data_IF_340030344853
#
_entry.id   IF_340030344853
#
_cell.length_a   1.000
_cell.length_b   1.000
_cell.length_c   1.000
_cell.angle_alpha   90.00
_cell.angle_beta   90.00
_cell.angle_gamma   90.00
#
_symmetry.space_group_name_H-M   'P 1'
#
loop_
_entity.id
_entity.type
_entity.pdbx_description
1 polymer ?
#
# COMPACT_ATOMS: atom_id res chain seq x y z
N UNK A 1 5.30 -15.19 21.62
CA UNK A 1 6.14 -13.91 21.62
C UNK A 1 5.72 -13.01 20.43
N UNK A 2 5.18 -11.90 20.72
CA UNK A 2 5.03 -10.96 19.50
C UNK A 2 6.15 -10.11 19.47
N UNK A 3 6.85 -9.58 18.58
CA UNK A 3 8.10 -8.93 18.45
C UNK A 3 7.25 -7.29 18.41
N UNK A 4 7.73 -6.24 19.85
CA UNK A 4 6.90 -4.92 19.36
C UNK A 4 7.50 -3.85 18.24
N UNK A 5 6.85 -3.91 16.74
CA UNK A 5 7.28 -2.89 15.87
C UNK A 5 7.90 -2.08 16.76
N UNK A 6 9.37 -1.57 16.08
CA UNK A 6 10.20 -0.33 16.21
C UNK A 6 9.40 0.65 16.49
N UNK A 7 9.23 1.84 17.79
CA UNK A 7 8.75 2.78 17.61
C UNK A 7 9.66 3.71 16.37
N UNK A 8 8.41 4.37 15.75
CA UNK A 8 9.27 5.36 14.23
C UNK A 8 10.34 6.03 14.38
N UNK A 9 11.06 5.59 13.77
CA UNK A 9 12.12 6.38 13.11
C UNK A 9 13.80 5.15 13.65
N UNK A 10 13.56 4.18 14.43
CA UNK A 10 14.78 3.22 14.57
C UNK A 10 15.01 1.99 13.33
N UNK A 11 15.86 1.78 13.25
CA UNK A 11 16.47 1.59 11.85
C UNK A 11 16.11 0.05 11.73
N UNK A 12 16.03 -1.11 10.89
CA UNK A 12 15.99 -2.29 11.36
C UNK A 12 16.95 -2.84 10.46
N UNK A 13 18.70 -3.39 11.33
CA UNK A 13 19.16 -4.38 11.04
C UNK A 13 18.93 -5.34 9.82
N UNK A 14 17.66 -6.00 9.85
CA UNK A 14 17.03 -6.76 9.04
C UNK A 14 16.18 -6.43 7.35
N UNK A 15 15.98 -5.41 7.61
CA UNK A 15 15.40 -5.21 6.77
C UNK A 15 15.87 -5.43 5.07
N UNK A 16 15.37 -6.47 4.29
CA UNK A 16 16.06 -7.41 2.97
C UNK A 16 16.38 -6.22 2.47
N UNK A 17 16.21 -5.28 2.05
CA UNK A 17 16.93 -4.35 0.90
C UNK A 17 18.16 -3.78 1.91
N UNK A 18 18.32 -3.96 2.82
CA UNK A 18 19.80 -3.22 3.24
C UNK A 18 20.77 -4.48 3.64
N UNK A 19 20.06 -5.80 3.61
CA UNK A 19 20.93 -7.55 4.21
C UNK A 19 21.30 -7.21 2.72
N UNK A 20 20.55 -7.21 1.33
CA UNK A 20 20.96 -7.42 -0.23
C UNK A 20 22.31 -6.50 -0.59
N UNK A 21 21.92 -4.90 -0.28
CA UNK A 21 22.57 -3.79 -0.33
C UNK A 21 24.14 -4.00 -0.13
N UNK A 22 24.18 -4.93 1.30
CA UNK A 22 25.17 -5.61 2.09
C UNK A 22 25.74 -6.68 1.17
N UNK A 23 25.55 -7.44 0.66
CA UNK A 23 25.67 -8.50 0.20
C UNK A 23 26.32 -8.42 -1.28
N UNK A 24 25.71 -7.34 -1.80
CA UNK A 24 26.17 -7.36 -2.78
C UNK A 24 27.43 -5.86 -3.12
N UNK A 25 27.60 -5.68 -2.14
CA UNK A 25 28.86 -4.29 -1.90
C UNK A 25 30.22 -4.62 -1.47
N UNK A 26 29.50 -5.89 -0.33
CA UNK A 26 30.99 -6.59 0.10
C UNK A 26 31.66 -6.93 -0.98
N UNK A 27 31.39 -7.26 -2.33
CA UNK A 27 32.35 -7.57 -3.24
C UNK A 27 33.80 -6.57 -3.27
N UNK A 28 33.00 -5.53 -3.28
CA UNK A 28 34.02 -4.33 -3.76
C UNK A 28 34.48 -3.24 -2.20
N UNK A 29 33.48 -3.53 -1.48
CA UNK A 29 33.54 -2.45 -0.03
C UNK A 29 33.81 -3.46 1.06
N UNK A 30 34.74 -3.12 1.90
CA UNK A 30 35.08 -3.86 3.43
C UNK A 30 33.93 -2.96 4.10
N UNK A 31 33.40 -3.24 4.93
CA UNK A 31 31.93 -2.75 5.31
C UNK A 31 31.97 -1.97 6.96
N UNK A 32 32.04 -1.28 7.24
CA UNK A 32 32.17 -1.21 9.15
C UNK A 32 30.78 -0.13 9.49
N UNK A 33 30.01 -0.87 10.20
CA UNK A 33 28.84 -0.85 10.77
C UNK A 33 29.33 -0.11 12.11
N UNK A 34 28.87 1.13 12.52
CA UNK A 34 28.74 1.87 13.54
C UNK A 34 27.54 1.82 14.59
N UNK A 35 27.45 1.15 15.40
CA UNK A 35 26.31 0.60 16.24
C UNK A 35 26.74 1.71 17.74
N UNK A 36 25.15 1.80 18.24
CA UNK A 36 24.98 2.88 19.45
C UNK A 36 25.06 2.27 20.91
N UNK A 37 24.86 0.38 21.01
CA UNK A 37 24.42 -0.62 21.55
C UNK A 37 25.54 -1.07 21.69
N UNK A 38 26.04 -2.24 22.67
CA UNK A 38 26.62 -3.34 23.17
C UNK A 38 25.87 -4.65 23.12
N UNK A 39 24.48 -5.02 23.31
CA UNK A 39 23.59 -5.68 23.53
C UNK A 39 22.84 -5.99 22.29
N UNK A 40 22.52 -4.85 21.80
CA UNK A 40 21.56 -4.72 20.47
C UNK A 40 22.02 -3.77 19.21
N UNK A 41 23.04 -4.04 18.56
CA UNK A 41 23.58 -3.01 17.76
C UNK A 41 23.40 -2.71 16.80
N UNK A 42 21.97 -2.10 16.84
CA UNK A 42 21.34 -0.87 15.42
C UNK A 42 22.96 -0.09 14.95
N UNK A 43 22.48 -0.37 13.63
CA UNK A 43 23.20 0.77 13.60
C UNK A 43 22.99 1.70 12.69
N UNK A 44 23.57 2.68 13.29
CA UNK A 44 23.98 4.11 13.42
C UNK A 44 24.63 5.05 12.32
N UNK A 45 25.53 4.65 11.62
CA UNK A 45 26.03 4.70 10.50
C UNK A 45 26.95 3.33 9.66
N UNK A 46 26.92 3.68 8.44
CA UNK A 46 27.62 2.84 7.84
C UNK A 46 28.92 3.44 6.76
N UNK A 47 30.15 3.22 7.38
CA UNK A 47 30.98 3.26 6.13
C UNK A 47 31.85 2.31 5.38
N UNK A 48 31.64 2.92 4.05
CA UNK A 48 31.83 1.43 3.27
C UNK A 48 34.01 2.12 2.61
N UNK A 49 34.67 1.17 2.77
CA UNK A 49 36.00 1.40 2.39
C UNK A 49 36.11 0.35 0.89
N UNK A 50 36.76 1.13 -0.20
CA UNK A 50 36.83 0.37 -1.22
C UNK A 50 38.20 -0.53 -1.22
N UNK A 51 38.07 -1.75 -1.63
CA UNK A 51 39.15 -2.45 -1.27
C UNK A 51 40.14 -2.27 -2.14
N UNK A 52 40.45 -1.62 -3.02
CA UNK A 52 40.76 -1.78 -4.17
C UNK A 52 41.87 -0.75 -3.92
N UNK A 53 41.37 0.74 -3.35
CA UNK A 53 41.72 2.16 -3.57
C UNK A 53 42.03 2.46 -2.07
N UNK A 54 41.28 2.03 -1.04
CA UNK A 54 40.90 2.61 0.01
C UNK A 54 40.43 3.63 0.70
N UNK A 55 39.63 3.91 -0.20
CA UNK A 55 38.86 5.21 0.08
C UNK A 55 37.12 5.16 0.44
N UNK A 56 37.25 5.76 1.48
CA UNK A 56 36.15 5.20 2.36
C UNK A 56 34.79 6.96 2.06
N UNK A 57 33.76 6.09 2.00
CA UNK A 57 32.53 7.14 2.51
C UNK A 57 31.86 6.42 3.30
N UNK A 58 30.94 7.12 4.84
CA UNK A 58 30.02 7.25 5.69
C UNK A 58 28.98 7.89 5.33
N UNK A 59 27.75 6.99 5.48
CA UNK A 59 26.59 7.08 5.45
C UNK A 59 25.85 6.76 6.65
N UNK A 60 24.39 7.32 6.62
CA UNK A 60 23.59 7.16 8.05
C UNK A 60 22.56 6.43 7.47
N UNK A 61 22.49 5.14 7.53
CA UNK A 61 21.36 4.14 7.13
C UNK A 61 20.04 4.75 8.11
N UNK A 62 18.80 4.99 7.22
CA UNK A 62 17.66 5.78 7.34
C UNK A 62 16.90 4.66 7.10
N UNK A 63 15.93 3.82 7.75
CA UNK A 63 14.75 3.14 7.46
C UNK A 63 14.38 4.46 6.44
N UNK A 64 13.83 4.36 5.04
CA UNK A 64 12.59 5.20 4.49
C UNK A 64 11.50 4.80 5.37
N UNK A 65 10.19 5.58 5.45
CA UNK A 65 9.40 5.40 6.27
C UNK A 65 8.75 3.81 4.91
N UNK A 66 8.27 2.96 5.34
CA UNK A 66 8.11 2.00 4.43
C UNK A 66 6.87 1.80 4.82
N UNK A 67 6.22 3.35 4.20
CA UNK A 67 4.77 2.80 4.15
C UNK A 67 4.28 1.50 3.17
N UNK A 68 4.23 0.62 3.86
CA UNK A 68 3.79 -0.58 3.33
C UNK A 68 2.55 -1.19 3.09
N UNK A 69 1.33 -0.30 3.49
CA UNK A 69 0.37 -0.20 3.63
C UNK A 69 -0.25 -0.11 2.17
N UNK A 70 -0.52 -1.30 1.54
CA UNK A 70 -0.92 -0.95 0.01
C UNK A 70 -2.55 -0.45 -0.21
N UNK A 71 -1.84 0.67 -0.62
CA UNK A 71 -3.28 1.77 -1.20
C UNK A 71 -3.38 1.44 -2.79
N UNK A 72 -4.97 1.72 -2.41
CA UNK A 72 -5.74 1.85 -4.14
C UNK A 72 -5.41 3.09 -4.03
N UNK A 73 -6.00 3.70 -5.61
CA UNK A 73 -6.58 4.87 -6.37
C UNK A 73 -7.89 4.61 -6.68
N UNK A 74 -8.99 5.20 -6.02
CA UNK A 74 -10.37 4.94 -6.69
C UNK A 74 -10.40 6.45 -7.70
N UNK A 75 -10.72 5.87 -8.98
CA UNK A 75 -11.11 7.30 -10.04
C UNK A 75 -12.57 7.15 -10.09
N UNK A 76 -13.25 8.16 -9.92
CA UNK A 76 -14.64 8.58 -10.88
C UNK A 76 -14.35 9.32 -11.86
N UNK A 77 -14.97 8.90 -12.85
CA UNK A 77 -14.89 9.56 -14.13
C UNK A 77 -16.82 10.41 -14.06
N UNK A 78 -16.40 11.70 -15.49
CA UNK A 78 -17.74 12.38 -15.38
C UNK A 78 -18.92 11.40 -16.06
N UNK A 79 -18.55 10.52 -16.51
CA UNK A 79 -19.60 9.98 -17.17
C UNK A 79 -20.08 8.93 -16.07
N UNK A 80 -19.86 8.87 -14.44
CA UNK A 80 -20.22 8.06 -13.69
C UNK A 80 -19.89 6.91 -13.16
N UNK A 81 -18.32 6.39 -13.85
CA UNK A 81 -17.68 5.23 -13.79
C UNK A 81 -16.79 5.52 -12.81
N UNK A 82 -16.62 4.03 -11.76
CA UNK A 82 -15.44 3.98 -11.29
C UNK A 82 -14.57 3.12 -11.67
N UNK A 83 -13.35 3.59 -11.41
CA UNK A 83 -12.14 2.48 -11.54
C UNK A 83 -10.94 2.50 -10.38
N UNK A 84 -10.44 1.50 -10.48
CA UNK A 84 -9.75 0.99 -8.94
C UNK A 84 -8.45 1.18 -9.78
N UNK A 85 -7.02 1.39 -9.36
CA UNK A 85 -5.89 1.86 -9.48
C UNK A 85 -4.71 1.30 -8.84
N UNK A 86 -3.65 0.56 -8.91
CA UNK A 86 -2.94 -0.64 -7.67
C UNK A 86 -3.06 -1.53 -7.42
N UNK A 87 -2.17 -2.26 -6.70
CA UNK A 87 -1.69 -1.39 -5.21
C UNK A 87 -0.63 -0.83 -5.51
N UNK A 88 -0.56 0.33 -4.85
CA UNK A 88 0.71 1.10 -4.82
C UNK A 88 1.02 1.07 -2.92
N UNK A 89 2.61 0.95 -3.61
CA UNK A 89 3.15 0.69 -1.95
C UNK A 89 3.27 2.12 -1.33
N UNK A 90 2.54 2.53 -0.56
CA UNK A 90 2.18 3.59 0.57
C UNK A 90 1.19 4.46 -0.37
N UNK A 91 1.28 5.37 0.15
CA UNK A 91 0.34 6.78 -0.13
C UNK A 91 1.32 7.89 -1.11
N UNK A 92 1.94 7.84 -0.71
CA UNK A 92 3.60 8.72 -1.39
C UNK A 92 3.16 8.79 -3.00
N UNK A 93 3.63 7.04 -3.08
CA UNK A 93 3.55 6.66 -4.48
C UNK A 93 2.52 6.65 -5.45
N UNK A 94 1.20 6.51 -4.57
CA UNK A 94 -0.54 7.03 -4.77
C UNK A 94 -0.79 7.78 -5.20
N UNK A 95 -0.34 9.25 -4.57
CA UNK A 95 -0.22 10.32 -4.65
C UNK A 95 0.56 10.99 -6.14
N UNK A 96 1.68 10.17 -6.33
CA UNK A 96 2.30 10.70 -7.74
C UNK A 96 1.70 10.03 -8.68
N UNK A 97 1.19 8.54 -8.69
CA UNK A 97 0.51 8.12 -9.72
C UNK A 97 -0.72 9.14 -9.63
N UNK A 98 -1.59 9.91 -8.91
CA UNK A 98 -2.99 10.43 -8.97
C UNK A 98 -2.80 11.58 -9.99
N UNK A 99 -1.52 12.23 -9.44
CA UNK A 99 -1.49 13.44 -10.80
C UNK A 99 -1.51 12.94 -12.25
N UNK A 100 -0.42 11.98 -11.61
CA UNK A 100 -0.49 11.47 -13.49
C UNK A 100 -1.36 11.04 -14.43
N UNK A 101 -1.94 9.89 -13.65
CA UNK A 101 -3.47 9.62 -13.90
C UNK A 101 -4.26 10.91 -14.55
N UNK A 102 -4.52 12.10 -13.86
CA UNK A 102 -5.48 13.15 -13.80
C UNK A 102 -5.00 13.77 -15.40
N UNK A 103 -3.86 14.17 -14.95
CA UNK A 103 -3.15 13.99 -16.04
C UNK A 103 -3.49 13.40 -17.68
N UNK A 104 -2.78 12.20 -17.68
CA UNK A 104 -3.32 11.53 -18.83
C UNK A 104 -4.83 11.74 -19.03
N UNK A 105 -5.92 11.33 -18.34
CA UNK A 105 -7.62 11.16 -18.31
C UNK A 105 -8.22 13.02 -18.23
N UNK A 106 -8.77 13.37 -18.68
CA UNK A 106 -9.35 14.37 -18.76
C UNK A 106 -11.14 14.22 -18.36
N UNK A 107 -10.62 13.10 -18.73
CA UNK A 107 -12.63 12.70 -18.82
C UNK A 107 -12.67 12.11 -17.04
N UNK A 108 -11.64 12.19 -15.69
CA UNK A 108 -11.23 12.06 -14.28
C UNK A 108 -11.88 13.14 -14.19
N UNK A 109 -13.74 12.95 -12.84
CA UNK A 109 -14.02 14.13 -12.15
C UNK A 109 -13.43 14.09 -10.57
N UNK A 110 -13.34 13.32 -10.41
CA UNK A 110 -12.68 12.51 -8.71
C UNK A 110 -11.91 11.76 -8.86
N UNK A 111 -10.48 12.03 -8.12
CA UNK A 111 -9.62 10.77 -7.42
C UNK A 111 -9.31 11.27 -6.10
N UNK A 112 -9.50 10.04 -5.26
CA UNK A 112 -8.50 9.92 -3.88
C UNK A 112 -8.07 8.51 -3.79
N UNK A 113 -7.11 8.53 -2.66
CA UNK A 113 -6.65 7.21 -1.96
C UNK A 113 -7.24 7.01 -1.07
N UNK A 114 -6.93 5.33 -1.19
CA UNK A 114 -7.98 4.71 0.10
C UNK A 114 -7.12 3.22 0.18
N UNK A 115 -6.77 3.31 1.98
CA UNK A 115 -5.88 2.17 1.95
C UNK A 115 -6.70 0.84 1.47
N UNK A 116 -5.77 -0.59 1.06
CA UNK A 116 -6.38 -1.72 1.09
C UNK A 116 -5.71 -2.62 2.47
N UNK A 117 -7.36 -3.05 2.55
CA UNK A 117 -7.24 -3.66 4.03
C UNK A 117 -7.29 -5.04 3.39
N UNK A 118 -6.22 -5.96 4.56
CA UNK A 118 -5.99 -7.47 4.09
C UNK A 118 -7.38 -8.17 4.54
N UNK A 119 -7.80 -9.07 3.40
CA UNK A 119 -9.09 -10.06 3.45
C UNK A 119 -8.79 -11.05 4.88
N UNK A 120 -7.35 -10.98 5.31
CA UNK A 120 -7.32 -12.17 6.73
C UNK A 120 -8.26 -11.81 7.57
N UNK A 121 -8.31 -10.35 8.06
CA UNK A 121 -8.75 -9.33 8.69
C UNK A 121 -10.42 -9.75 8.98
N UNK A 122 -10.76 -10.18 10.28
CA UNK A 122 -12.13 -10.01 10.90
C UNK A 122 -12.88 -8.55 11.24
N UNK A 123 -13.42 -7.84 9.54
CA UNK A 123 -14.14 -6.57 9.53
C UNK A 123 -15.55 -6.89 10.40
N UNK A 124 -15.65 -6.37 10.85
CA UNK A 124 -15.72 -4.40 10.67
C UNK A 124 -14.82 -3.99 11.55
N UNK A 125 -14.13 -3.59 10.31
CA UNK A 125 -12.25 -2.47 11.35
C UNK A 125 -13.16 -0.97 12.13
N UNK A 126 -12.39 -0.86 13.56
CA UNK A 126 -12.85 0.32 14.18
C UNK A 126 -13.24 1.63 13.10
N UNK A 127 -14.28 2.48 13.20
CA UNK A 127 -15.01 3.46 12.03
C UNK A 127 -13.35 4.26 11.54
N UNK A 128 -12.13 3.79 12.07
CA UNK A 128 -11.20 4.68 11.46
C UNK A 128 -10.86 3.66 10.16
N UNK A 129 -11.25 2.23 10.18
CA UNK A 129 -10.69 1.77 8.82
C UNK A 129 -11.37 1.92 7.44
N UNK A 130 -12.73 2.79 7.89
CA UNK A 130 -14.11 3.05 7.23
C UNK A 130 -13.01 4.61 6.58
N UNK A 131 -13.25 5.09 4.85
CA UNK A 131 -12.86 6.21 4.25
C UNK A 131 -14.01 6.92 3.84
N UNK A 132 -14.31 7.96 4.68
CA UNK A 132 -15.56 8.75 3.62
C UNK A 132 -15.81 8.92 2.31
N UNK A 133 -17.16 8.51 1.65
CA UNK A 133 -16.89 8.98 0.37
C UNK A 133 -17.65 10.51 0.23
N UNK A 134 -16.65 10.95 -0.51
CA UNK A 134 -16.66 12.31 -1.04
C UNK A 134 -18.02 12.94 -1.42
N UNK A 135 -18.71 13.73 -0.94
CA UNK A 135 -20.17 14.03 -1.46
C UNK A 135 -20.96 14.07 -3.08
N UNK A 136 -19.38 14.44 -3.59
CA UNK A 136 -19.46 14.37 -5.54
C UNK A 136 -19.92 13.00 -5.86
N UNK A 137 -19.89 12.11 -5.29
CA UNK A 137 -20.12 10.82 -5.31
C UNK A 137 -21.39 10.49 -5.46
N UNK A 138 -22.53 9.89 -6.39
CA UNK A 138 -23.36 9.22 -6.71
C UNK A 138 -24.04 8.06 -6.12
N UNK A 139 -25.01 7.65 -5.61
CA UNK A 139 -25.21 6.04 -5.58
C UNK A 139 -25.44 5.26 -7.11
N UNK A 140 -25.68 6.37 -8.25
CA UNK A 140 -26.08 5.93 -9.60
C UNK A 140 -24.51 5.37 -10.49
N UNK A 141 -23.69 5.34 -9.57
CA UNK A 141 -22.56 5.24 -10.11
C UNK A 141 -22.41 3.95 -10.74
N UNK A 142 -21.67 3.85 -12.44
CA UNK A 142 -21.31 2.93 -12.67
C UNK A 142 -19.73 1.86 -12.19
N UNK A 143 -19.68 0.92 -11.83
CA UNK A 143 -18.58 0.46 -11.35
C UNK A 143 -17.86 -0.97 -12.60
N UNK A 144 -16.48 -0.20 -13.12
CA UNK A 144 -16.46 -0.94 -13.75
C UNK A 144 -15.09 -2.01 -13.65
N UNK A 145 -16.15 -3.76 -13.55
CA UNK A 145 -15.66 -4.72 -13.62
C UNK A 145 -14.79 -5.28 -14.85
N UNK A 146 -13.76 -6.51 -14.40
CA UNK A 146 -13.04 -7.15 -15.45
C UNK A 146 -13.29 -8.28 -14.63
N UNK A 147 -12.70 -9.46 -15.11
CA UNK A 147 -12.64 -11.36 -14.60
C UNK A 147 -10.85 -11.54 -14.79
N UNK A 148 -10.18 -10.52 -14.84
CA UNK A 148 -8.65 -10.53 -15.60
C UNK A 148 -7.93 -9.96 -14.75
N UNK A 149 -7.17 -10.75 -13.42
CA UNK A 149 -6.07 -9.94 -12.70
C UNK A 149 -6.58 -9.88 -11.24
N UNK A 150 -5.41 -9.15 -10.88
CA UNK A 150 -6.04 -9.15 -8.84
C UNK A 150 -7.10 -8.43 -8.91
N UNK A 151 -7.79 -8.64 -7.98
CA UNK A 151 -9.37 -7.78 -7.48
C UNK A 151 -8.94 -7.07 -6.48
N UNK A 152 -9.79 -6.06 -5.83
CA UNK A 152 -10.05 -5.22 -5.20
C UNK A 152 -11.48 -5.50 -4.29
N UNK A 153 -12.09 -5.98 -3.53
CA UNK A 153 -13.44 -5.76 -3.34
C UNK A 153 -14.01 -4.56 -2.53
N UNK A 154 -14.73 -3.89 -3.02
CA UNK A 154 -15.09 -2.23 -2.13
C UNK A 154 -16.74 -3.03 -1.48
N UNK A 155 -16.32 -2.52 -0.15
CA UNK A 155 -17.53 -2.50 0.83
C UNK A 155 -18.29 -1.44 0.79
N UNK A 156 -19.17 -0.84 0.60
CA UNK A 156 -19.92 0.35 0.39
C UNK A 156 -20.96 0.49 1.84
N UNK A 157 -21.01 1.62 2.60
CA UNK A 157 -22.38 2.22 3.22
C UNK A 157 -22.83 3.13 2.54
N UNK A 158 -23.48 2.85 1.67
CA UNK A 158 -24.36 4.16 1.57
C UNK A 158 -25.22 5.07 2.22
N UNK A 159 -25.60 4.66 3.25
CA UNK A 159 -26.13 5.22 4.62
C UNK A 159 -25.57 6.17 5.21
N UNK A 160 -24.12 5.97 5.69
CA UNK A 160 -22.76 6.50 6.34
C UNK A 160 -22.18 7.14 5.24
N UNK A 161 -22.26 6.93 3.92
CA UNK A 161 -21.32 7.76 3.08
C UNK A 161 -20.10 7.40 3.22
N UNK A 162 -19.69 5.52 3.22
CA UNK A 162 -18.55 4.98 3.40
C UNK A 162 -18.00 4.17 2.76
N UNK A 163 -16.82 4.20 2.30
CA UNK A 163 -16.22 3.07 1.68
C UNK A 163 -15.19 2.22 2.29
N UNK A 164 -14.67 1.29 2.32
CA UNK A 164 -13.70 0.23 2.72
C UNK A 164 -13.83 -0.46 1.45
N UNK A 165 -12.34 -0.15 0.72
CA UNK A 165 -11.06 -1.55 -0.02
C UNK A 165 -10.81 -2.81 0.52
N UNK A 166 -11.02 -3.84 0.55
CA UNK A 166 -10.17 -4.68 0.62
C UNK A 166 -9.60 -5.79 0.06
N UNK A 167 -8.41 -6.19 0.04
CA UNK A 167 -7.44 -7.25 -1.05
C UNK A 167 -5.85 -6.76 -0.46
N UNK A 168 -5.48 -6.64 -1.51
CA UNK A 168 -5.56 -7.14 -3.08
C UNK A 168 -6.12 -9.21 -3.35
N UNK A 169 -7.57 -9.41 -3.64
CA UNK A 169 -7.78 -10.93 -3.88
C UNK A 169 -6.44 -11.21 -5.19
N UNK A 170 -6.29 -12.58 -5.07
CA UNK A 170 -5.38 -13.17 -6.22
C UNK A 170 -6.77 -13.14 -7.44
N UNK A 171 -7.96 -13.83 -7.47
CA UNK A 171 -8.98 -13.89 -8.47
C UNK A 171 -10.06 -13.48 -8.00
N UNK A 172 -11.21 -13.30 -9.16
CA UNK A 172 -12.80 -12.73 -8.35
C UNK A 172 -13.49 -14.18 -7.73
N UNK A 173 -13.00 -14.79 -8.08
CA UNK A 173 -13.94 -15.98 -6.73
C UNK A 173 -13.21 -15.96 -5.63
N UNK A 174 -12.17 -16.02 -5.23
CA UNK A 174 -11.69 -15.54 -3.90
C UNK A 174 -12.30 -14.53 -3.43
N UNK A 175 -12.15 -13.47 -4.15
CA UNK A 175 -12.91 -11.63 -3.70
C UNK A 175 -14.62 -12.13 -3.41
N UNK A 176 -15.41 -12.98 -4.01
CA UNK A 176 -16.80 -13.63 -4.27
C UNK A 176 -16.37 -14.31 -3.08
N UNK A 177 -16.14 -15.03 -2.60
CA UNK A 177 -16.08 -16.29 -1.43
C UNK A 177 -16.00 -15.36 0.19
N UNK A 178 -14.97 -14.19 -0.18
CA UNK A 178 -14.45 -13.63 1.25
C UNK A 178 -15.79 -12.94 1.34
N UNK A 179 -15.90 -13.14 2.98
CA UNK A 179 -17.19 -12.62 3.87
C UNK A 179 -16.83 -11.61 5.27
N UNK A 180 -17.62 -10.63 5.39
CA UNK A 180 -16.59 -10.02 6.79
C UNK A 180 -17.55 -11.02 7.80
N UNK A 181 -17.00 -11.31 9.01
CA UNK A 181 -17.52 -12.25 10.14
C UNK A 181 -18.51 -11.47 11.30
N UNK A 182 -18.78 -10.34 11.33
CA UNK A 182 -19.73 -9.55 11.79
C UNK A 182 -20.45 -8.52 10.70
N UNK A 183 -21.13 -9.04 9.94
CA UNK A 183 -21.94 -7.88 9.23
C UNK A 183 -23.16 -7.33 9.83
N UNK A 184 -23.41 -6.62 10.46
CA UNK A 184 -24.66 -6.64 10.86
C UNK A 184 -26.26 -6.96 10.45
N UNK A 185 -26.97 -7.58 10.21
CA UNK A 185 -28.48 -7.61 9.93
C UNK A 185 -28.96 -6.78 9.47
N UNK A 186 -28.83 -6.22 8.37
CA UNK A 186 -29.49 -5.45 7.52
C UNK A 186 -28.56 -4.20 6.66
N UNK A 187 -27.58 -4.60 7.42
CA UNK A 187 -26.27 -3.47 6.72
C UNK A 187 -26.26 -3.74 5.67
N UNK A 188 -26.70 -2.69 4.42
CA UNK A 188 -26.42 -2.29 3.17
C UNK A 188 -25.27 -2.64 2.61
N UNK A 189 -24.46 -3.56 3.14
CA UNK A 189 -22.85 -3.26 2.53
C UNK A 189 -22.78 -3.85 1.47
N UNK A 190 -22.85 -2.56 0.16
CA UNK A 190 -22.80 -3.31 -1.28
C UNK A 190 -21.43 -3.94 -1.33
N UNK A 191 -21.82 -4.95 -1.85
CA UNK A 191 -20.49 -5.49 -2.67
C UNK A 191 -19.67 -5.41 -3.56
N UNK A 192 -18.54 -4.69 -4.19
CA UNK A 192 -18.30 -4.61 -5.76
C UNK A 192 -17.31 -5.19 -5.86
N UNK A 193 -16.79 -5.73 -7.36
CA UNK A 193 -15.32 -6.20 -6.98
C UNK A 193 -14.48 -5.83 -8.29
N UNK A 194 -13.51 -4.71 -8.05
CA UNK A 194 -12.98 -4.09 -8.92
C UNK A 194 -11.44 -4.52 -9.04
N UNK A 195 -11.49 -4.58 -10.84
CA UNK A 195 -9.70 -5.15 -10.83
C UNK A 195 -9.14 -3.96 -11.24
N UNK A 196 -7.67 -4.69 -10.30
CA UNK A 196 -6.90 -3.46 -10.49
C UNK A 196 -6.12 -3.49 -11.99
N UNK A 197 -5.38 -2.60 -12.47
CA UNK A 197 -4.86 -3.10 -13.67
C UNK A 197 -3.34 -3.37 -13.69
N UNK A 198 -3.12 -4.44 -14.49
CA UNK A 198 -1.99 -4.87 -14.50
C UNK A 198 -1.22 -3.97 -14.89
N UNK A 199 0.02 -3.53 -14.03
CA UNK A 199 1.42 -2.85 -14.70
C UNK A 199 1.83 -3.37 -16.19
N UNK A 200 1.51 -2.86 -17.39
CA UNK A 200 1.85 -3.28 -18.47
C UNK A 200 3.64 -2.87 -17.94
N UNK A 201 4.26 -3.45 -18.29
CA UNK A 201 5.67 -3.33 -18.32
C UNK A 201 5.69 -2.86 -19.84
N UNK A 202 5.71 -1.54 -20.49
CA UNK A 202 6.29 -1.11 -21.62
C UNK A 202 7.42 -0.61 -21.12
#
# INVERSE_FOLDING_TARGET
>A
MTTPSAPHGVFDPTNGAYVKLKELILEHFDIIEWTREQDNPTPVMVSFMDIATGDAFTMRPIDSITDTDPITLLVFTAAGQVRAHGPYRGRTAANTMKAEIAAADTTIALAFTAALHPPTETLPGPADAWHELHPRISTDVEFVTSRHGPQIMLCIDWTQRRLLPVGPFPDADTADLWQPDNVPPGASTDRLDLTLPTATNE
#
